data_IF_492956655928
#
_entry.id   IF_492956655928
#
_cell.length_a   1.000
_cell.length_b   1.000
_cell.length_c   1.000
_cell.angle_alpha   90.00
_cell.angle_beta   90.00
_cell.angle_gamma   90.00
#
_symmetry.space_group_name_H-M   'P 1'
#
loop_
_entity.id
_entity.type
_entity.pdbx_description
1 polymer ?
#
# COMPACT_ATOMS: atom_id res chain seq x y z
N UNK A 1 7.30 7.05 -3.25
CA UNK A 1 7.94 8.21 -3.77
C UNK A 1 9.67 8.63 -2.69
N UNK A 2 9.30 8.92 -1.47
CA UNK A 2 10.67 9.31 -0.71
C UNK A 2 11.54 8.30 -0.57
N UNK A 3 11.62 7.25 -0.32
CA UNK A 3 12.29 5.93 -0.39
C UNK A 3 13.24 5.66 -2.13
N UNK A 4 12.47 6.41 -2.58
CA UNK A 4 12.86 6.71 -4.42
C UNK A 4 13.72 7.69 -4.16
N UNK A 5 13.82 8.68 -3.81
CA UNK A 5 14.37 9.90 -3.37
C UNK A 5 15.27 10.01 -2.83
N UNK A 6 15.33 8.87 -1.65
CA UNK A 6 16.43 8.76 -0.24
C UNK A 6 17.40 7.75 -1.08
N UNK A 7 17.28 7.05 -2.04
CA UNK A 7 17.62 6.07 -2.34
C UNK A 7 18.60 6.47 -3.86
N UNK A 8 18.33 7.91 -4.43
CA UNK A 8 18.53 8.61 -5.42
C UNK A 8 19.95 9.57 -4.56
N UNK A 9 20.29 9.11 -3.46
CA UNK A 9 20.89 10.40 -2.22
C UNK A 9 20.73 11.82 -2.14
N UNK A 10 18.77 11.80 -2.44
CA UNK A 10 18.30 13.09 -1.64
C UNK A 10 18.54 13.50 -0.26
N UNK A 11 18.64 14.23 0.23
CA UNK A 11 18.34 14.37 1.97
C UNK A 11 17.00 14.65 2.55
N UNK A 12 16.53 13.30 2.01
CA UNK A 12 15.00 12.68 2.49
C UNK A 12 14.81 11.79 3.91
N UNK A 13 13.83 11.95 4.63
CA UNK A 13 13.61 10.13 5.35
C UNK A 13 12.32 10.41 5.52
N UNK A 14 11.76 9.15 6.17
CA UNK A 14 10.51 8.31 6.47
C UNK A 14 10.51 8.20 7.93
N UNK A 15 9.88 8.93 8.62
CA UNK A 15 9.70 8.65 10.20
C UNK A 15 8.44 8.11 10.66
N UNK A 16 8.24 6.81 10.79
CA UNK A 16 6.68 6.08 11.14
C UNK A 16 6.72 6.85 13.06
N UNK A 17 5.61 7.16 13.15
CA UNK A 17 4.99 7.14 14.50
C UNK A 17 5.19 5.92 15.05
N UNK A 18 5.50 5.89 16.85
CA UNK A 18 5.81 4.93 16.94
C UNK A 18 4.56 3.87 18.14
N UNK A 19 3.52 5.18 17.95
CA UNK A 19 2.32 4.41 18.46
C UNK A 19 1.14 3.73 17.11
N UNK A 20 0.89 3.92 15.88
CA UNK A 20 0.11 3.54 15.07
C UNK A 20 0.73 3.88 13.79
N UNK A 21 0.87 3.33 12.93
CA UNK A 21 0.63 4.15 11.09
C UNK A 21 -0.55 3.33 10.51
N UNK A 22 -0.99 4.26 9.76
CA UNK A 22 -1.85 3.91 8.77
C UNK A 22 -0.89 3.00 7.87
N UNK A 23 -1.54 2.09 7.28
CA UNK A 23 -0.91 1.42 6.22
C UNK A 23 -2.38 1.24 5.05
N UNK A 24 -2.31 1.69 4.01
CA UNK A 24 -3.35 1.73 2.97
C UNK A 24 -3.13 0.26 1.91
N UNK A 25 -4.02 -0.35 2.26
CA UNK A 25 -3.79 -1.83 0.98
C UNK A 25 -4.24 -1.32 -0.78
N UNK A 26 -3.48 -1.44 -1.24
CA UNK A 26 -3.73 -1.65 -2.80
C UNK A 26 -4.72 -2.58 -3.12
N UNK A 27 -6.33 -3.01 -3.28
CA UNK A 27 -6.77 -3.89 -3.76
C UNK A 27 -6.40 -4.00 -5.17
N UNK A 28 -6.70 -5.46 -5.77
CA UNK A 28 -6.66 -5.73 -7.30
C UNK A 28 -7.90 -6.40 -7.36
N UNK A 29 -8.48 -6.60 -8.25
CA UNK A 29 -9.66 -7.24 -8.68
C UNK A 29 -10.29 -7.85 -9.78
N UNK A 30 -10.57 -8.67 -10.38
CA UNK A 30 -11.51 -8.48 -11.79
C UNK A 30 -12.27 -8.03 -12.01
N UNK A 31 -12.85 -7.46 -13.10
CA UNK A 31 -14.57 -6.86 -13.26
C UNK A 31 -15.58 -8.32 -13.48
N UNK A 32 -16.41 -8.29 -12.45
CA UNK A 32 -17.55 -9.06 -13.64
C UNK A 32 -18.06 -9.25 -14.75
N UNK A 33 -17.87 -8.07 -15.03
CA UNK A 33 -18.20 -7.80 -16.60
C UNK A 33 -16.70 -7.39 -17.60
N UNK A 34 -15.61 -8.37 -16.92
CA UNK A 34 -14.46 -8.20 -18.07
C UNK A 34 -14.51 -9.44 -19.00
N UNK A 35 -14.57 -8.82 -20.29
CA UNK A 35 -14.30 -9.48 -21.84
C UNK A 35 -13.05 -11.14 -21.35
N UNK A 36 -12.63 -10.52 -20.80
CA UNK A 36 -11.02 -11.38 -20.63
C UNK A 36 -10.51 -11.97 -18.73
N UNK A 37 -11.46 -12.58 -19.17
CA UNK A 37 -11.31 -12.70 -17.09
C UNK A 37 -10.13 -14.07 -17.20
N UNK A 38 -9.84 -14.55 -18.40
CA UNK A 38 -8.83 -15.13 -18.08
C UNK A 38 -7.37 -15.13 -18.39
N UNK A 39 -7.31 -14.00 -19.32
CA UNK A 39 -6.19 -12.95 -19.06
C UNK A 39 -5.56 -12.08 -17.80
N UNK A 40 -7.26 -11.39 -17.07
CA UNK A 40 -7.06 -10.92 -15.96
C UNK A 40 -6.58 -12.08 -15.05
N UNK A 41 -6.76 -12.95 -15.02
CA UNK A 41 -6.51 -13.99 -13.50
C UNK A 41 -4.90 -14.33 -14.07
N UNK A 42 -4.37 -14.52 -15.10
CA UNK A 42 -2.90 -15.01 -15.72
C UNK A 42 -2.14 -13.46 -15.07
N UNK A 43 -2.77 -12.31 -14.96
CA UNK A 43 -1.80 -11.43 -14.61
C UNK A 43 -2.06 -11.17 -13.19
N UNK A 44 -2.75 -11.54 -12.40
CA UNK A 44 -3.32 -11.84 -11.00
C UNK A 44 -2.22 -12.63 -10.75
N UNK A 45 -1.99 -13.94 -11.07
CA UNK A 45 -1.19 -14.83 -10.47
C UNK A 45 0.00 -14.42 -10.76
N UNK A 46 0.99 -13.62 -11.92
CA UNK A 46 2.02 -13.56 -11.83
C UNK A 46 2.33 -12.14 -10.91
N UNK A 47 1.38 -11.18 -10.57
CA UNK A 47 1.15 -9.77 -9.70
C UNK A 47 1.40 -10.70 -8.37
N UNK A 48 1.32 -11.67 -7.82
CA UNK A 48 0.80 -12.42 -6.88
C UNK A 48 2.12 -13.20 -6.28
N UNK A 49 2.70 -13.58 -8.10
CA UNK A 49 4.14 -14.60 -7.86
C UNK A 49 4.93 -13.83 -6.88
N UNK A 50 6.24 -14.48 -6.50
CA UNK A 50 7.25 -14.34 -6.06
C UNK A 50 8.24 -13.07 -7.14
N UNK A 51 8.15 -12.96 -8.17
CA UNK A 51 8.60 -13.02 -8.80
C UNK A 51 8.06 -11.14 -9.49
N UNK A 52 6.74 -11.25 -9.34
CA UNK A 52 5.65 -9.99 -9.33
C UNK A 52 5.82 -9.40 -7.89
N UNK A 53 5.43 -9.91 -6.55
CA UNK A 53 6.06 -9.42 -5.65
C UNK A 53 7.52 -8.80 -5.49
N UNK A 54 8.77 -9.52 -6.22
CA UNK A 54 9.80 -8.79 -6.45
C UNK A 54 9.76 -7.43 -6.70
N UNK A 55 9.24 -7.76 -7.85
CA UNK A 55 9.28 -5.95 -8.48
C UNK A 55 8.32 -5.10 -7.53
N UNK A 56 7.06 -5.58 -7.02
CA UNK A 56 7.17 -4.14 -6.21
C UNK A 56 7.91 -3.90 -4.86
N UNK A 57 8.64 -4.59 -4.43
CA UNK A 57 10.01 -4.34 -3.45
C UNK A 57 10.76 -3.55 -4.00
N UNK A 58 11.48 -3.74 -5.71
CA UNK A 58 12.27 -3.08 -6.33
C UNK A 58 12.05 -1.62 -6.45
N UNK A 59 10.23 -1.16 -6.64
CA UNK A 59 9.89 0.28 -6.50
C UNK A 59 10.08 0.49 -5.44
N UNK A 60 10.05 0.19 -4.56
CA UNK A 60 10.28 0.53 -2.68
C UNK A 60 8.59 0.75 -2.20
N UNK A 61 7.57 -0.15 -3.03
CA UNK A 61 6.35 -0.59 -1.89
C UNK A 61 6.60 -1.55 -1.28
N UNK A 62 5.82 -1.79 -0.32
CA UNK A 62 5.88 -2.84 0.27
C UNK A 62 5.05 -4.16 -0.07
N UNK A 63 6.01 -5.34 -0.31
CA UNK A 63 5.28 -6.07 -1.38
C UNK A 63 4.37 -7.08 -0.12
N UNK A 64 3.06 -7.76 -0.20
CA UNK A 64 2.26 -8.65 0.40
C UNK A 64 2.98 -9.55 0.99
N UNK A 65 3.98 -10.70 -0.06
CA UNK A 65 5.23 -11.70 0.61
C UNK A 65 6.14 -11.06 1.00
N UNK A 66 6.38 -11.53 2.34
CA UNK A 66 7.60 -10.91 3.02
C UNK A 66 8.51 -11.61 3.00
N UNK A 67 8.51 -12.95 2.08
CA UNK A 67 10.06 -13.26 2.03
C UNK A 67 10.67 -12.96 0.93
N UNK A 68 10.29 -11.95 0.21
CA UNK A 68 10.80 -11.23 -0.95
C UNK A 68 11.29 -9.43 -0.59
N UNK A 69 11.21 -9.23 0.70
CA UNK A 69 11.37 -8.01 0.93
C UNK A 69 12.79 -7.91 1.60
N UNK A 70 13.40 -7.18 0.62
CA UNK A 70 14.74 -7.20 0.48
C UNK A 70 15.49 -5.79 0.51
N UNK A 71 14.76 -4.59 0.06
CA UNK A 71 15.20 -3.61 -0.02
C UNK A 71 15.55 -2.94 1.34
N UNK A 72 16.61 -2.17 1.31
CA UNK A 72 17.32 -2.40 2.70
C UNK A 72 17.12 -0.67 3.48
N UNK A 73 16.70 -0.19 2.27
CA UNK A 73 16.68 1.58 2.27
C UNK A 73 15.24 1.68 2.58
N UNK A 74 14.47 1.00 2.77
CA UNK A 74 12.82 1.40 3.10
C UNK A 74 12.54 0.61 4.42
N UNK A 75 11.92 1.18 5.54
CA UNK A 75 11.22 0.30 6.62
C UNK A 75 10.13 -1.52 6.28
N UNK A 76 10.82 -2.16 7.30
CA UNK A 76 9.89 -3.32 6.77
C UNK A 76 8.97 -3.05 7.44
N UNK A 77 7.70 -3.71 7.03
CA UNK A 77 6.21 -3.72 7.18
C UNK A 77 6.35 -4.52 9.05
N UNK A 78 7.31 -5.53 9.42
CA UNK A 78 7.57 -5.86 10.70
C UNK A 78 7.98 -4.57 11.24
N UNK A 79 8.36 -3.60 10.84
CA UNK A 79 8.67 -2.28 11.42
C UNK A 79 7.87 -1.17 12.24
N UNK A 80 6.66 -1.64 11.31
CA UNK A 80 5.38 -0.93 11.11
C UNK A 80 4.65 -1.26 12.16
N UNK A 81 4.15 -0.69 12.80
CA UNK A 81 3.21 -0.61 13.70
C UNK A 81 2.09 -0.21 12.82
N UNK A 82 1.34 -1.56 12.61
CA UNK A 82 0.21 -1.21 11.86
C UNK A 82 -1.76 -0.82 12.87
N UNK A 83 -2.40 0.68 12.48
CA UNK A 83 -3.69 1.13 12.86
C UNK A 83 -4.37 -0.24 12.44
N UNK A 84 -5.01 -0.92 13.05
CA UNK A 84 -6.37 -1.51 12.62
C UNK A 84 -7.91 -0.81 12.28
N UNK A 85 -7.79 -0.88 11.01
CA UNK A 85 -9.39 -0.18 10.87
C UNK A 85 -10.05 -1.18 11.03
N UNK A 86 -11.51 -0.93 11.61
CA UNK A 86 -12.87 -1.18 11.27
C UNK A 86 -13.11 -0.59 9.70
N UNK A 87 -13.47 -1.11 8.52
CA UNK A 87 -13.31 -1.10 7.51
C UNK A 87 -14.88 -0.39 7.03
N UNK A 88 -15.99 -0.97 7.64
CA UNK A 88 -17.57 -0.78 7.42
C UNK A 88 -17.74 0.47 8.50
N UNK A 89 -17.33 0.64 9.69
CA UNK A 89 -17.57 1.64 10.22
C UNK A 89 -17.07 3.19 9.65
N UNK A 90 -15.70 2.70 8.64
CA UNK A 90 -15.20 3.82 8.23
C UNK A 90 -16.21 4.07 7.12
N UNK A 91 -16.44 3.35 5.87
CA UNK A 91 -17.61 3.72 5.49
C UNK A 91 -18.78 4.27 5.63
N UNK A 92 -19.69 4.01 6.44
CA UNK A 92 -20.36 4.55 7.50
C UNK A 92 -20.22 5.87 7.09
N UNK A 93 -19.35 6.18 7.90
CA UNK A 93 -18.80 7.53 8.64
C UNK A 93 -18.11 8.19 7.00
N UNK A 94 -17.70 8.13 6.24
CA UNK A 94 -17.12 8.72 5.27
C UNK A 94 -17.34 9.82 4.93
N UNK A 95 -19.09 9.77 4.60
CA UNK A 95 -19.16 10.96 3.89
C UNK A 95 -19.03 12.16 5.53
N UNK A 96 -19.74 11.61 6.34
CA UNK A 96 -19.61 12.96 7.48
C UNK A 96 -18.16 13.28 7.84
N UNK A 97 -17.09 12.48 7.70
CA UNK A 97 -15.66 13.12 7.92
C UNK A 97 -15.12 13.69 6.73
N UNK A 98 -15.87 13.59 5.82
CA UNK A 98 -15.34 14.09 4.17
C UNK A 98 -16.00 15.59 4.22
N UNK A 99 -16.98 15.89 5.00
CA UNK A 99 -18.49 16.83 5.09
C UNK A 99 -17.05 18.01 5.94
N UNK A 100 -17.04 17.61 7.29
CA UNK A 100 -16.23 18.04 8.42
C UNK A 100 -14.60 18.26 8.16
N UNK A 101 -13.87 17.64 7.41
CA UNK A 101 -12.56 18.18 6.82
C UNK A 101 -13.12 19.28 5.87
N UNK A 102 -13.62 18.94 4.99
CA UNK A 102 -14.02 20.40 4.18
C UNK A 102 -13.99 21.40 4.82
N UNK A 103 -14.71 21.64 5.64
CA UNK A 103 -15.30 22.84 6.56
C UNK A 103 -14.35 23.17 7.25
N UNK A 104 -13.19 22.23 8.13
CA UNK A 104 -12.17 22.94 8.30
C UNK A 104 -10.88 23.57 7.91
N UNK A 105 -10.91 23.25 6.68
CA UNK A 105 -9.64 23.12 5.44
C UNK A 105 -10.04 24.98 4.68
N UNK A 106 -11.38 25.31 4.85
CA UNK A 106 -12.10 26.23 4.12
C UNK A 106 -11.42 27.89 5.32
#
# INVERSE_FOLDING_TARGET
MVYAAKAKGEPVDIKYPKSETAISPRPAFILKSSKHKELAKKYMDYVTSSKGQKQVDDHYLIPADKSVEKKKCKAKRKDIKEYKYDWNHLSDKSEKVLKKFTELMR
#
